data_IF_612571383120
#
_entry.id   IF_612571383120
#
_cell.length_a   1.000
_cell.length_b   1.000
_cell.length_c   1.000
_cell.angle_alpha   90.00
_cell.angle_beta   90.00
_cell.angle_gamma   90.00
#
_symmetry.space_group_name_H-M   'P 1'
#
loop_
_entity.id
_entity.type
_entity.pdbx_description
1 polymer ?
#
# COMPACT_ATOMS: atom_id res chain seq x y z
N UNK A 1 -30.89 26.43 -29.60
CA UNK A 1 -29.17 25.73 -29.47
C UNK A 1 -29.65 24.99 -28.20
N UNK A 2 -29.52 24.36 -27.58
CA UNK A 2 -29.64 23.43 -26.78
C UNK A 2 -28.00 22.97 -26.11
N UNK A 3 -28.04 23.30 -24.83
CA UNK A 3 -26.96 23.15 -24.03
C UNK A 3 -26.97 22.16 -23.85
N UNK A 4 -26.15 21.09 -24.54
CA UNK A 4 -25.90 19.62 -24.14
C UNK A 4 -24.90 19.50 -22.60
N UNK A 5 -25.40 20.05 -21.64
CA UNK A 5 -24.37 20.03 -20.21
C UNK A 5 -23.53 19.03 -20.17
N UNK A 6 -22.61 19.51 -20.21
CA UNK A 6 -21.03 18.45 -20.05
C UNK A 6 -21.32 16.98 -19.18
N UNK A 7 -20.98 16.15 -19.63
CA UNK A 7 -20.88 14.70 -18.99
C UNK A 7 -20.08 14.64 -17.41
N UNK A 8 -20.85 14.78 -16.35
CA UNK A 8 -20.96 14.64 -14.93
C UNK A 8 -19.58 14.30 -14.91
N UNK A 9 -18.67 15.04 -14.45
CA UNK A 9 -16.73 14.99 -14.30
C UNK A 9 -17.05 13.99 -13.19
N UNK A 10 -16.70 12.73 -12.81
CA UNK A 10 -16.56 12.19 -11.68
C UNK A 10 -15.20 12.78 -10.47
N UNK A 11 -15.87 13.61 -9.13
CA UNK A 11 -14.80 13.70 -8.70
C UNK A 11 -14.93 12.79 -7.60
N UNK A 12 -13.17 12.77 -7.12
CA UNK A 12 -12.92 11.84 -6.54
C UNK A 12 -13.29 12.83 -4.78
N UNK A 13 -13.81 11.93 -3.98
CA UNK A 13 -14.01 12.58 -2.67
C UNK A 13 -12.75 12.88 -1.88
N UNK A 14 -12.76 14.34 -1.44
CA UNK A 14 -11.47 14.68 -0.96
C UNK A 14 -11.05 13.81 0.12
N UNK A 15 -11.86 12.88 1.21
CA UNK A 15 -11.57 11.81 2.10
C UNK A 15 -10.57 10.56 1.14
N UNK A 16 -11.11 10.26 -0.10
CA UNK A 16 -10.29 9.22 -0.63
C UNK A 16 -8.89 9.62 -0.95
N UNK A 17 -8.84 10.71 -1.67
CA UNK A 17 -7.61 11.73 -2.51
C UNK A 17 -6.73 11.94 -0.74
N UNK A 18 -7.45 12.34 0.25
CA UNK A 18 -6.53 12.67 1.43
C UNK A 18 -5.83 11.16 1.90
N UNK A 19 -6.54 10.25 1.78
CA UNK A 19 -6.45 9.23 2.67
C UNK A 19 -5.24 8.17 1.76
N UNK A 20 -5.47 7.85 0.15
CA UNK A 20 -5.06 7.91 -0.98
C UNK A 20 -2.98 8.64 -0.60
N UNK A 21 -2.77 9.59 -0.52
CA UNK A 21 -1.60 10.43 -0.05
C UNK A 21 -1.30 9.86 1.18
N UNK A 22 -1.87 10.01 2.25
CA UNK A 22 -1.28 9.53 3.45
C UNK A 22 -0.58 7.86 3.51
N UNK A 23 -1.65 7.10 2.70
CA UNK A 23 -1.08 5.98 2.56
C UNK A 23 0.09 5.68 1.89
N UNK A 24 0.13 6.37 0.48
CA UNK A 24 1.74 6.55 -0.11
C UNK A 24 2.94 7.10 0.95
N UNK A 25 2.41 8.11 1.52
CA UNK A 25 3.71 8.72 2.53
C UNK A 25 3.94 7.26 3.18
N UNK A 26 2.98 7.29 4.07
CA UNK A 26 3.06 6.50 5.07
C UNK A 26 3.84 4.86 4.48
N UNK A 27 3.73 4.42 3.39
CA UNK A 27 4.26 3.27 2.73
C UNK A 27 5.89 3.30 2.25
N UNK A 28 6.11 5.12 2.09
CA UNK A 28 7.31 4.66 1.50
C UNK A 28 8.46 5.42 3.42
N UNK A 29 7.35 5.85 3.63
CA UNK A 29 8.66 5.79 5.42
C UNK A 29 8.95 4.54 5.60
N UNK A 30 8.06 3.33 5.74
CA UNK A 30 8.22 2.37 6.06
C UNK A 30 8.60 1.32 5.31
N UNK A 31 8.78 1.44 4.34
CA UNK A 31 9.53 0.80 3.13
C UNK A 31 10.88 1.33 3.39
N UNK A 32 11.47 2.39 3.53
CA UNK A 32 12.91 2.97 3.57
C UNK A 32 13.41 2.64 5.04
N UNK A 33 12.76 2.77 6.10
CA UNK A 33 12.93 2.67 7.59
C UNK A 33 12.93 1.12 7.44
N UNK A 34 12.63 0.27 6.98
CA UNK A 34 12.07 -1.27 7.09
C UNK A 34 13.70 -1.53 6.34
N UNK A 35 13.65 -1.42 5.27
CA UNK A 35 15.08 -1.98 4.99
C UNK A 35 16.42 -1.09 5.33
N UNK A 36 16.58 -0.20 6.40
CA UNK A 36 17.45 0.01 7.54
C UNK A 36 17.59 -0.63 8.51
N UNK A 37 15.94 -1.10 9.11
CA UNK A 37 16.33 -1.65 10.04
C UNK A 37 16.55 -2.99 9.79
N UNK A 38 16.25 -3.86 8.35
CA UNK A 38 16.39 -5.62 8.30
C UNK A 38 18.25 -5.46 7.62
N UNK A 39 18.53 -4.23 7.49
CA UNK A 39 20.04 -4.68 6.87
C UNK A 39 20.71 -4.91 8.32
N UNK A 40 20.57 -4.30 9.40
CA UNK A 40 20.63 -4.52 10.64
C UNK A 40 21.33 -5.63 11.25
N UNK A 41 20.65 -6.75 10.69
CA UNK A 41 20.17 -8.47 10.68
C UNK A 41 19.69 -8.94 9.84
N UNK A 42 20.09 -9.11 8.95
CA UNK A 42 19.80 -9.81 7.39
C UNK A 42 19.11 -10.87 7.53
N UNK A 43 18.21 -11.23 6.78
CA UNK A 43 17.38 -12.78 6.84
C UNK A 43 18.20 -13.31 5.76
N UNK A 44 18.56 -12.45 4.75
CA UNK A 44 19.09 -13.20 3.21
C UNK A 44 19.88 -12.42 3.25
N UNK A 45 21.36 -13.05 2.55
CA UNK A 45 22.79 -12.63 2.10
C UNK A 45 22.42 -11.05 1.47
N UNK A 46 22.61 -10.65 1.40
CA UNK A 46 22.23 -9.39 1.00
C UNK A 46 21.48 -7.77 1.74
N UNK A 47 22.07 -6.91 1.23
CA UNK A 47 21.70 -5.46 2.29
C UNK A 47 21.45 -4.65 1.07
N UNK A 48 20.19 -3.72 1.68
CA UNK A 48 19.93 -2.24 0.96
C UNK A 48 21.21 -1.08 0.41
N UNK A 49 21.31 -0.55 -0.37
CA UNK A 49 22.00 0.92 -0.30
C UNK A 49 21.54 1.69 0.78
N UNK A 50 22.58 2.57 1.35
CA UNK A 50 22.06 3.71 2.50
C UNK A 50 20.92 4.41 1.70
N UNK A 51 21.61 5.07 -0.02
CA UNK A 51 20.60 5.63 -0.23
C UNK A 51 19.08 6.25 -0.40
N UNK A 52 18.71 4.49 -0.58
CA UNK A 52 17.46 4.10 -0.20
C UNK A 52 16.58 3.68 1.05
N UNK A 53 17.53 3.63 1.88
CA UNK A 53 16.94 3.58 3.44
C UNK A 53 16.89 4.52 4.01
N UNK A 54 16.06 5.17 5.14
CA UNK A 54 15.64 5.83 6.21
C UNK A 54 15.62 5.72 7.45
N UNK A 55 16.40 6.95 8.12
CA UNK A 55 17.08 6.53 9.36
C UNK A 55 17.97 5.87 9.64
N UNK A 56 18.96 6.70 10.75
CA UNK A 56 19.89 6.31 11.26
C UNK A 56 21.19 6.76 10.19
N UNK A 57 22.27 7.17 10.24
CA UNK A 57 23.46 7.20 10.12
C UNK A 57 24.69 6.54 10.42
N UNK A 58 25.30 5.80 9.54
CA UNK A 58 26.36 4.65 9.63
C UNK A 58 25.97 3.61 10.34
N UNK A 59 26.79 3.01 11.48
CA UNK A 59 26.50 1.96 12.25
C UNK A 59 25.61 1.73 13.39
N UNK A 60 24.08 1.47 12.44
CA UNK A 60 23.25 1.39 13.38
C UNK A 60 22.35 0.04 14.36
N UNK A 61 23.62 0.17 15.25
CA UNK A 61 23.53 -0.82 16.49
C UNK A 61 22.14 0.02 17.19
N UNK A 62 21.12 -1.12 17.63
CA UNK A 62 19.99 -0.60 18.51
C UNK A 62 20.32 0.07 19.52
N UNK A 63 21.31 0.47 19.92
CA UNK A 63 21.86 0.73 21.13
C UNK A 63 22.71 2.42 20.70
N UNK A 64 22.46 3.34 19.24
CA UNK A 64 22.77 4.25 19.20
C UNK A 64 21.55 5.06 19.18
N UNK A 65 20.97 5.22 19.95
CA UNK A 65 20.45 6.51 20.23
C UNK A 65 20.46 8.42 20.06
N UNK A 66 21.71 8.56 19.63
CA UNK A 66 22.36 9.99 19.24
C UNK A 66 23.13 10.39 18.75
N UNK A 67 23.26 9.89 17.06
CA UNK A 67 23.87 10.45 15.98
C UNK A 67 22.90 11.13 15.68
N UNK A 68 22.80 12.79 16.09
CA UNK A 68 22.59 14.37 15.61
C UNK A 68 21.45 14.17 14.15
N UNK A 69 21.41 13.04 13.60
CA UNK A 69 20.48 12.72 12.24
C UNK A 69 19.05 12.88 12.22
N UNK A 70 18.69 11.99 11.28
CA UNK A 70 16.89 12.11 11.05
C UNK A 70 16.19 11.52 11.74
N UNK A 71 16.81 10.63 13.05
CA UNK A 71 16.34 9.85 14.40
C UNK A 71 16.46 8.66 13.63
N UNK A 72 16.12 7.67 14.21
CA UNK A 72 16.47 6.56 14.18
C UNK A 72 15.48 5.30 13.22
N UNK A 73 15.60 4.78 12.86
CA UNK A 73 15.10 3.52 11.25
C UNK A 73 13.60 3.26 12.25
N UNK A 74 14.01 2.45 13.56
CA UNK A 74 12.68 2.35 14.69
C UNK A 74 12.00 3.37 14.47
N UNK A 75 12.15 4.22 15.12
CA UNK A 75 11.32 5.90 15.34
C UNK A 75 10.53 5.68 14.41
N UNK A 76 11.15 6.34 12.86
CA UNK A 76 10.33 6.18 11.74
C UNK A 76 9.47 5.28 11.41
N UNK A 77 10.12 4.18 11.33
CA UNK A 77 9.24 2.86 10.94
C UNK A 77 7.69 2.47 11.92
N UNK A 78 7.73 2.85 13.30
CA UNK A 78 6.47 3.64 14.29
C UNK A 78 5.87 4.68 13.52
N UNK A 79 6.53 5.71 13.28
CA UNK A 79 5.76 7.25 13.07
C UNK A 79 5.10 6.38 11.62
N UNK A 80 5.26 6.00 10.81
CA UNK A 80 5.09 5.39 9.58
C UNK A 80 3.96 4.54 9.70
N UNK A 81 3.96 3.24 10.63
CA UNK A 81 2.81 2.52 11.46
C UNK A 81 1.51 3.30 11.64
N UNK A 82 1.90 3.91 12.85
CA UNK A 82 0.90 4.84 13.00
C UNK A 82 -0.13 5.58 11.93
N UNK A 83 0.85 6.57 11.41
CA UNK A 83 0.25 7.38 10.34
C UNK A 83 -0.49 6.30 9.24
N UNK A 84 0.04 5.10 9.25
CA UNK A 84 -0.54 3.74 7.71
C UNK A 84 -2.19 3.23 9.12
N UNK A 85 -1.95 3.11 10.61
CA UNK A 85 -3.05 2.65 11.21
C UNK A 85 -4.10 3.83 10.97
N UNK A 86 -3.78 4.86 11.60
CA UNK A 86 -4.83 5.78 11.47
C UNK A 86 -5.45 6.25 10.17
N UNK A 87 -5.01 6.43 8.84
CA UNK A 87 -5.37 6.67 7.44
C UNK A 87 -6.18 4.86 7.16
N UNK A 88 -5.82 3.85 7.45
CA UNK A 88 -6.49 2.70 7.11
C UNK A 88 -7.71 2.75 7.67
N UNK A 89 -7.52 3.09 9.61
CA UNK A 89 -9.11 3.50 9.92
C UNK A 89 -9.90 4.17 9.48
N UNK A 90 -10.12 5.24 8.99
CA UNK A 90 -10.79 6.49 8.35
C UNK A 90 -11.11 5.89 7.37
N UNK A 91 -10.18 5.24 6.31
CA UNK A 91 -10.65 4.74 5.25
C UNK A 91 -11.54 3.46 5.53
N UNK A 92 -11.64 2.39 6.17
CA UNK A 92 -12.38 1.46 7.05
C UNK A 92 -13.89 2.17 7.40
N UNK A 93 -13.94 3.19 8.05
CA UNK A 93 -14.94 3.19 8.65
C UNK A 93 -15.64 4.24 7.64
N UNK A 94 -15.24 5.14 6.46
CA UNK A 94 -15.47 5.65 5.92
C UNK A 94 -16.12 4.52 4.71
N UNK A 95 -15.62 3.68 4.02
CA UNK A 95 -16.05 2.67 3.54
C UNK A 95 -17.20 1.50 3.75
N UNK A 96 -16.91 1.23 5.34
CA UNK A 96 -18.29 0.89 5.88
C UNK A 96 -19.43 1.63 5.79
N UNK A 97 -19.06 2.93 6.44
CA UNK A 97 -20.13 4.20 6.06
C UNK A 97 -21.17 4.15 4.55
N UNK A 98 -20.14 4.23 3.77
CA UNK A 98 -20.80 4.36 2.25
C UNK A 98 -21.02 2.79 1.97
N UNK A 99 -20.85 2.21 2.60
CA UNK A 99 -21.16 0.81 2.01
C UNK A 99 -20.42 0.37 0.67
N UNK A 100 -19.44 1.26 0.28
CA UNK A 100 -18.38 0.83 -0.84
C UNK A 100 -17.71 -0.22 -0.99
N UNK A 101 -17.58 -0.79 0.20
CA UNK A 101 -16.76 -2.33 0.10
C UNK A 101 -17.85 -3.41 -0.40
N UNK A 102 -19.02 -3.34 -0.18
CA UNK A 102 -20.25 -3.97 -0.66
C UNK A 102 -20.92 -4.07 -1.77
N UNK A 103 -20.59 -2.95 -2.29
CA UNK A 103 -21.74 -2.60 -3.63
C UNK A 103 -20.07 -2.34 -4.69
N UNK A 104 -19.50 -1.95 -4.55
CA UNK A 104 -18.00 -1.74 -5.34
C UNK A 104 -16.95 -3.14 -5.61
N UNK A 105 -16.48 -3.69 -4.09
CA UNK A 105 -15.51 -4.34 -4.22
C UNK A 105 -16.28 -6.37 -4.46
N UNK A 106 -17.17 -6.28 -3.95
CA UNK A 106 -17.82 -7.86 -3.87
C UNK A 106 -18.87 -7.51 -5.04
N UNK A 107 -18.84 -8.59 -6.03
CA UNK A 107 -18.34 -10.04 -5.78
C UNK A 107 -17.23 -9.85 -6.87
N UNK A 108 -16.09 -10.84 -6.53
CA UNK A 108 -15.16 -11.50 -7.48
C UNK A 108 -15.36 -12.66 -7.74
N UNK A 109 -15.71 -12.68 -8.89
CA UNK A 109 -16.24 -14.01 -9.75
C UNK A 109 -14.99 -14.72 -10.51
N UNK A 110 -14.25 -15.75 -10.06
CA UNK A 110 -13.14 -17.14 -10.67
C UNK A 110 -13.03 -16.69 -12.21
N UNK A 111 -14.55 -16.92 -12.48
CA UNK A 111 -14.23 -16.85 -14.11
C UNK A 111 -14.32 -15.27 -14.73
N UNK A 112 -14.95 -14.41 -14.26
CA UNK A 112 -14.18 -13.40 -14.30
C UNK A 112 -12.91 -12.35 -14.40
N UNK A 113 -12.62 -12.68 -13.52
CA UNK A 113 -10.52 -12.80 -12.71
C UNK A 113 -10.12 -13.14 -13.79
N UNK A 114 -10.00 -14.57 -14.77
CA UNK A 114 -9.06 -15.32 -15.19
C UNK A 114 -10.16 -14.67 -16.84
N UNK A 115 -10.76 -14.06 -17.19
CA UNK A 115 -11.18 -13.87 -18.65
C UNK A 115 -10.64 -12.07 -18.41
N UNK A 116 -10.64 -11.27 -17.61
CA UNK A 116 -10.17 -9.94 -17.16
C UNK A 116 -8.64 -9.95 -17.45
N UNK A 117 -7.87 -10.75 -16.65
CA UNK A 117 -6.65 -11.15 -16.44
C UNK A 117 -5.32 -11.34 -17.79
N UNK A 118 -6.34 -12.21 -18.72
CA UNK A 118 -6.27 -12.51 -19.96
C UNK A 118 -6.13 -11.50 -20.81
N UNK A 119 -7.48 -10.60 -20.66
CA UNK A 119 -7.55 -9.44 -21.77
C UNK A 119 -6.50 -8.14 -20.96
N UNK A 120 -6.17 -8.17 -20.13
CA UNK A 120 -5.28 -7.48 -19.74
C UNK A 120 -3.72 -7.61 -20.03
N UNK A 121 -3.42 -9.01 -19.51
CA UNK A 121 -2.64 -9.35 -20.07
C UNK A 121 -2.09 -9.18 -21.77
N UNK A 122 -3.05 -8.92 -22.41
CA UNK A 122 -3.09 -9.05 -24.11
C UNK A 122 -3.35 -7.75 -24.49
N UNK A 123 -3.04 -6.54 -23.61
CA UNK A 123 -3.77 -4.85 -23.77
C UNK A 123 -4.69 -4.79 -24.06
N UNK A 124 -5.91 -5.75 -24.07
CA UNK A 124 -7.27 -5.56 -24.33
C UNK A 124 -8.49 -5.51 -23.55
N UNK A 125 -7.78 -4.83 -22.38
CA UNK A 125 -8.83 -4.49 -21.28
C UNK A 125 -9.65 -3.33 -21.43
N UNK A 126 -10.65 -3.66 -21.23
CA UNK A 126 -11.82 -2.19 -21.23
C UNK A 126 -11.93 -1.45 -20.61
N UNK A 127 -11.41 -0.23 -20.37
CA UNK A 127 -11.29 0.61 -19.15
C UNK A 127 -12.95 1.25 -19.42
N UNK A 128 -13.83 0.81 -18.50
CA UNK A 128 -15.20 1.23 -18.54
C UNK A 128 -15.27 2.56 -16.86
N UNK A 129 -15.26 3.42 -17.68
CA UNK A 129 -15.49 4.79 -16.23
C UNK A 129 -16.46 4.19 -14.96
N UNK A 130 -16.07 4.31 -14.27
CA UNK A 130 -16.99 3.96 -12.69
C UNK A 130 -17.19 2.38 -12.27
N UNK A 131 -16.59 1.15 -13.53
CA UNK A 131 -16.37 -0.52 -12.93
C UNK A 131 -15.08 -1.09 -13.05
N UNK A 132 -15.08 -1.49 -11.00
CA UNK A 132 -13.83 -2.07 -11.28
C UNK A 132 -14.03 -3.21 -11.75
N UNK A 133 -12.89 -3.69 -12.82
CA UNK A 133 -12.80 -4.73 -13.61
C UNK A 133 -12.47 -5.81 -12.17
N UNK A 134 -12.37 -7.29 -12.84
CA UNK A 134 -11.96 -8.21 -11.57
C UNK A 134 -10.58 -8.36 -11.30
N UNK A 135 -9.54 -7.89 -11.79
CA UNK A 135 -8.13 -8.13 -12.18
C UNK A 135 -8.01 -6.89 -11.10
N UNK A 136 -8.26 -5.84 -10.91
CA UNK A 136 -8.41 -4.31 -9.91
C UNK A 136 -8.79 -4.45 -8.66
N UNK A 137 -9.86 -5.43 -8.44
CA UNK A 137 -10.69 -5.68 -7.47
C UNK A 137 -9.75 -6.84 -6.84
N UNK A 138 -9.32 -7.68 -7.62
CA UNK A 138 -8.29 -8.36 -7.05
C UNK A 138 -7.32 -8.07 -6.45
N UNK A 139 -6.11 -6.91 -7.06
CA UNK A 139 -5.52 -5.80 -6.75
C UNK A 139 -5.46 -5.66 -5.03
N UNK A 140 -6.95 -4.91 -4.86
CA UNK A 140 -7.46 -4.14 -3.84
C UNK A 140 -7.65 -5.23 -2.75
N UNK A 141 -8.16 -6.06 -3.04
CA UNK A 141 -7.84 -7.35 -1.97
C UNK A 141 -6.75 -8.00 -1.49
N UNK A 142 -5.33 -8.00 -2.41
CA UNK A 142 -4.40 -8.34 -2.55
C UNK A 142 -3.60 -7.70 -1.57
N UNK A 143 -3.74 -6.02 -2.33
CA UNK A 143 -2.93 -5.39 -1.32
C UNK A 143 -3.70 -4.77 0.61
N UNK A 144 -5.09 -4.72 0.53
CA UNK A 144 -5.92 -5.24 1.90
C UNK A 144 -4.84 -6.29 2.77
N UNK A 145 -5.35 -7.76 1.78
CA UNK A 145 -4.65 -8.45 2.43
C UNK A 145 -3.26 -8.42 2.99
N UNK A 146 -2.22 -7.95 2.58
CA UNK A 146 -0.70 -7.87 2.47
C UNK A 146 -0.32 -6.58 3.63
N UNK A 147 -1.52 -5.41 3.29
CA UNK A 147 -1.23 -4.80 4.86
C UNK A 147 -1.89 -5.42 6.09
N UNK A 148 -2.87 -5.80 6.44
CA UNK A 148 -3.25 -7.18 7.25
C UNK A 148 -2.26 -7.81 7.84
N UNK A 149 -1.66 -8.40 6.74
CA UNK A 149 -0.37 -9.69 7.24
C UNK A 149 1.05 -9.03 7.75
N UNK A 150 1.12 -7.58 7.06
CA UNK A 150 2.24 -6.80 7.47
C UNK A 150 2.11 -5.96 9.03
N UNK A 151 0.69 -5.89 9.14
CA UNK A 151 0.59 -6.05 10.02
C UNK A 151 0.60 -6.53 11.69
N UNK A 152 -0.09 -7.90 11.50
CA UNK A 152 0.14 -8.50 11.93
C UNK A 152 1.74 -9.75 12.37
N UNK A 153 2.07 -9.63 11.13
CA UNK A 153 3.80 -10.15 11.44
C UNK A 153 4.49 -8.81 12.26
N UNK A 154 4.31 -7.95 11.74
CA UNK A 154 4.77 -6.26 12.84
C UNK A 154 4.47 -6.77 14.16
N UNK A 155 3.23 -6.60 14.62
CA UNK A 155 3.12 -6.90 15.95
C UNK A 155 3.68 -8.12 16.71
N UNK A 156 3.64 -9.31 15.68
CA UNK A 156 4.51 -10.34 16.28
C UNK A 156 5.96 -10.05 16.73
N UNK A 157 6.42 -9.70 15.66
CA UNK A 157 8.33 -9.22 15.83
C UNK A 157 8.11 -8.23 16.71
N UNK A 158 7.42 -7.02 17.35
CA UNK A 158 7.29 -5.87 17.91
C UNK A 158 7.07 -6.17 19.80
N UNK A 159 6.37 -7.13 19.95
CA UNK A 159 5.90 -7.84 21.03
C UNK A 159 5.64 -9.07 20.98
N UNK A 160 6.58 -9.90 20.98
CA UNK A 160 6.30 -11.54 20.97
C UNK A 160 6.47 -11.77 21.84
N UNK A 161 6.66 -11.07 23.46
CA UNK A 161 6.19 -11.99 24.66
C UNK A 161 4.64 -11.48 24.96
N UNK A 162 3.95 -10.28 24.49
CA UNK A 162 2.96 -10.27 25.24
C UNK A 162 1.80 -10.54 23.96
N UNK A 163 2.47 -10.99 22.75
CA UNK A 163 1.23 -11.48 21.78
C UNK A 163 1.84 -12.73 21.15
N UNK A 164 2.57 -13.77 21.94
CA UNK A 164 3.23 -14.83 21.96
C UNK A 164 1.94 -15.80 21.15
N UNK A 165 0.79 -15.64 21.19
CA UNK A 165 -0.06 -16.55 20.18
C UNK A 165 0.24 -16.00 18.59
N UNK A 166 0.58 -14.82 18.71
CA UNK A 166 0.45 -14.43 17.32
C UNK A 166 2.16 -15.20 16.37
N UNK A 167 2.79 -14.81 17.61
CA UNK A 167 4.18 -15.20 16.97
C UNK A 167 4.07 -16.35 17.06
N UNK A 168 3.23 -17.19 17.59
CA UNK A 168 3.37 -18.52 17.51
C UNK A 168 2.69 -18.93 16.05
N UNK A 169 1.53 -18.54 16.33
CA UNK A 169 0.87 -18.67 14.47
C UNK A 169 1.88 -18.11 13.32
N UNK A 170 2.85 -17.32 13.37
CA UNK A 170 3.60 -17.25 12.65
C UNK A 170 4.87 -18.26 12.47
N UNK A 171 5.08 -19.22 13.38
CA UNK A 171 5.86 -20.28 13.80
C UNK A 171 7.03 -20.25 14.34
N UNK A 172 7.16 -18.76 14.85
CA UNK A 172 7.89 -17.95 16.03
C UNK A 172 8.61 -17.17 15.11
N UNK A 173 9.28 -16.08 16.21
CA UNK A 173 10.25 -14.48 15.75
C UNK A 173 10.61 -14.85 14.43
N UNK A 174 12.06 -15.70 14.37
CA UNK A 174 12.21 -15.20 12.95
C UNK A 174 11.39 -16.11 11.88
N UNK A 175 10.67 -16.95 11.97
CA UNK A 175 9.50 -16.73 10.75
C UNK A 175 8.83 -15.70 10.55
N UNK A 176 8.04 -15.10 11.54
CA UNK A 176 7.71 -13.62 11.85
C UNK A 176 8.28 -13.10 10.48
N UNK A 177 9.66 -12.62 11.23
CA UNK A 177 10.57 -12.01 9.98
C UNK A 177 10.66 -12.27 8.18
N UNK A 178 10.40 -13.42 8.18
CA UNK A 178 10.61 -13.43 6.80
C UNK A 178 9.43 -13.42 6.44
N UNK A 179 8.21 -13.89 6.87
CA UNK A 179 6.54 -13.18 6.51
C UNK A 179 6.64 -12.15 6.21
N UNK A 180 6.92 -11.53 7.52
CA UNK A 180 6.99 -9.47 6.99
C UNK A 180 7.70 -9.05 6.16
N UNK A 181 8.95 -9.53 5.89
CA UNK A 181 9.74 -9.80 4.47
C UNK A 181 9.28 -9.82 3.31
N UNK A 182 8.19 -11.08 3.01
CA UNK A 182 8.22 -11.31 2.37
C UNK A 182 6.44 -10.73 1.92
N UNK A 183 5.52 -10.25 2.77
CA UNK A 183 4.76 -8.89 2.16
C UNK A 183 5.21 -7.76 1.98
N UNK A 184 6.46 -7.67 2.41
CA UNK A 184 6.83 -5.97 2.21
C UNK A 184 7.35 -6.05 0.53
N UNK A 185 8.12 -7.13 0.67
CA UNK A 185 8.92 -7.35 -0.66
C UNK A 185 6.99 -7.25 -1.69
N UNK A 186 6.06 -7.66 -1.66
CA UNK A 186 5.18 -8.31 -2.30
C UNK A 186 4.12 -6.82 -2.48
N UNK A 187 4.01 -5.66 -1.43
CA UNK A 187 4.07 -4.48 -1.31
C UNK A 187 4.48 -3.35 -2.20
N UNK A 188 6.26 -3.72 -2.53
CA UNK A 188 7.08 -2.84 -2.99
C UNK A 188 6.79 -3.17 -4.20
N UNK A 189 6.62 -4.88 -4.83
CA UNK A 189 6.12 -4.93 -6.25
C UNK A 189 4.89 -4.62 -6.60
N UNK A 190 4.00 -4.44 -5.86
CA UNK A 190 2.49 -3.67 -6.19
C UNK A 190 2.64 -2.25 -6.21
N UNK A 191 3.64 -1.41 -5.56
CA UNK A 191 3.72 0.09 -5.68
C UNK A 191 4.26 0.16 -6.95
N UNK A 192 5.49 -0.90 -7.83
CA UNK A 192 6.39 -0.64 -8.75
C UNK A 192 5.43 -0.96 -9.50
N UNK A 193 4.59 -1.63 -9.73
CA UNK A 193 3.26 -1.88 -11.16
C UNK A 193 2.17 -0.78 -11.15
N UNK A 194 2.31 -0.31 -9.60
CA UNK A 194 1.24 1.01 -9.17
C UNK A 194 1.51 2.16 -10.08
N UNK A 195 2.32 2.31 -9.78
CA UNK A 195 3.15 3.52 -10.34
C UNK A 195 3.48 3.63 -11.96
N UNK A 196 3.96 2.57 -12.19
CA UNK A 196 4.28 2.11 -13.96
C UNK A 196 2.40 2.05 -14.52
N UNK A 197 1.81 1.91 -14.36
CA UNK A 197 0.35 2.05 -14.64
C UNK A 197 0.17 3.05 -14.65
N UNK A 198 -0.51 4.11 -13.53
CA UNK A 198 -0.38 5.85 -13.52
C UNK A 198 0.84 6.43 -14.31
N UNK A 199 2.12 5.68 -14.84
CA UNK A 199 2.63 6.57 -15.66
C UNK A 199 2.35 6.59 -16.72
N UNK A 200 1.56 5.45 -17.25
CA UNK A 200 0.88 4.88 -18.56
C UNK A 200 -0.18 5.96 -19.04
N UNK A 201 -0.79 6.14 -17.73
CA UNK A 201 -2.39 7.03 -17.89
C UNK A 201 -2.19 8.03 -16.83
N UNK A 202 -1.77 9.37 -17.32
CA UNK A 202 -1.34 10.90 -16.37
C UNK A 202 -2.78 11.12 -16.19
N UNK A 203 -3.79 11.01 -16.89
CA UNK A 203 -4.92 11.90 -16.48
C UNK A 203 -5.82 11.39 -15.09
N UNK A 204 -4.81 10.02 -14.77
CA UNK A 204 -5.29 9.14 -13.06
C UNK A 204 -4.70 9.57 -12.43
N UNK A 205 -3.65 10.26 -12.41
CA UNK A 205 -2.58 11.43 -10.97
C UNK A 205 -3.62 12.63 -10.75
N UNK A 206 -3.77 13.10 -12.32
CA UNK A 206 -4.22 14.43 -12.15
C UNK A 206 -5.49 14.63 -11.09
N UNK A 207 -6.06 13.42 -11.53
CA UNK A 207 -7.60 13.34 -11.04
C UNK A 207 -7.74 12.89 -9.38
N UNK A 208 -6.50 12.18 -8.78
CA UNK A 208 -6.42 12.05 -7.77
C UNK A 208 -5.61 13.10 -7.12
N UNK A 209 -4.89 14.50 -7.83
CA UNK A 209 -4.65 15.62 -7.23
C UNK A 209 -5.55 16.26 -6.85
N UNK A 210 -6.18 17.04 -8.45
CA UNK A 210 -7.25 17.94 -7.93
C UNK A 210 -8.43 17.26 -8.19
N UNK A 211 -8.88 16.34 -7.93
CA UNK A 211 -10.20 15.83 -7.95
C UNK A 211 -11.25 16.30 -8.87
N UNK A 212 -10.55 16.34 -9.99
CA UNK A 212 -11.26 16.77 -12.11
C UNK A 212 -11.32 15.83 -12.37
N UNK A 213 -11.72 14.86 -12.95
CA UNK A 213 -11.41 13.89 -14.04
C UNK A 213 -11.38 15.04 -15.45
N UNK A 214 -10.39 15.12 -16.02
CA UNK A 214 -9.98 16.03 -17.40
C UNK A 214 -10.83 15.33 -18.73
N UNK A 215 -12.24 15.35 -18.73
CA UNK A 215 -12.77 14.75 -20.01
C UNK A 215 -12.01 15.11 -21.06
N UNK A 216 -11.51 14.21 -22.10
CA UNK A 216 -10.85 14.15 -23.52
C UNK A 216 -11.91 14.10 -24.00
N UNK A 217 -12.06 14.86 -24.58
CA UNK A 217 -12.34 15.05 -26.30
C UNK A 217 -10.83 13.96 -27.28
N UNK A 218 -11.66 13.42 -27.19
CA UNK A 218 -10.72 12.59 -28.92
C UNK A 218 -11.51 11.78 -29.38
#
# INVERSE_FOLDING_TARGET
MSDVAAPDVQKHPLVRRISHWLFALAIFVMIGSGWRIYDNVPIFPFTFPDWITLGGGGDASYAQHNDGGTGSAIAWHFAGMWLLAGAFLVYVVHGLATRHFWRDLLPVGPRGFFRDFKAAATFKLEHRLGHYNAVQKAFYWGAMFAIVMMVASGLAIWKPVQLWWLTALFGGFDFARVVHFMFMAGIVGFLVVHVALVALVPKTMVAMVTGRATGGHS
#
